data_IF_464728631067
#
_entry.id   IF_464728631067
#
_cell.length_a   1.000
_cell.length_b   1.000
_cell.length_c   1.000
_cell.angle_alpha   90.00
_cell.angle_beta   90.00
_cell.angle_gamma   90.00
#
_symmetry.space_group_name_H-M   'P 1'
#
loop_
_entity.id
_entity.type
_entity.pdbx_description
1 polymer ?
#
# COMPACT_ATOMS: atom_id res chain seq x y z
N UNK A 1 6.30 0.59 3.02
CA UNK A 1 6.13 1.55 2.64
C UNK A 1 4.89 2.70 3.70
N UNK A 2 3.31 2.06 3.51
CA UNK A 2 2.31 2.95 3.84
C UNK A 2 2.21 3.27 5.56
N UNK A 3 2.34 2.39 6.37
CA UNK A 3 2.62 2.29 7.60
C UNK A 3 3.66 3.09 7.88
N UNK A 4 4.60 2.98 7.59
CA UNK A 4 5.79 4.09 8.02
C UNK A 4 5.78 5.86 7.63
N UNK A 5 5.04 6.30 6.70
CA UNK A 5 4.55 7.48 5.90
C UNK A 5 3.37 7.67 6.83
N UNK A 6 2.35 6.60 7.30
CA UNK A 6 0.99 6.89 8.12
C UNK A 6 1.76 7.02 9.59
N UNK A 7 2.97 6.52 10.34
CA UNK A 7 3.40 7.12 11.58
C UNK A 7 3.84 9.16 11.52
N UNK A 8 5.04 8.62 10.27
CA UNK A 8 5.57 9.83 10.12
C UNK A 8 4.10 11.64 10.44
N UNK A 9 2.88 10.46 9.28
CA UNK A 9 2.01 11.79 9.27
C UNK A 9 1.34 11.89 10.53
N UNK A 10 1.00 10.84 11.37
CA UNK A 10 0.10 10.73 12.48
C UNK A 10 1.06 11.32 14.30
N UNK A 11 2.28 11.55 14.19
CA UNK A 11 3.22 11.84 14.63
C UNK A 11 3.45 13.54 14.61
N UNK A 12 3.17 13.87 13.22
CA UNK A 12 3.36 15.42 13.07
C UNK A 12 1.71 15.82 13.45
N UNK A 13 1.08 15.17 13.23
CA UNK A 13 0.05 16.16 12.52
C UNK A 13 -1.63 15.94 13.49
N UNK A 14 -0.91 14.85 15.17
CA UNK A 14 -1.40 14.69 15.84
C UNK A 14 -1.00 14.34 17.32
N UNK A 15 -1.51 14.46 18.38
CA UNK A 15 -1.01 14.10 19.83
C UNK A 15 -1.53 12.59 20.31
N UNK A 16 -1.66 11.65 19.22
CA UNK A 16 -1.88 10.48 19.43
C UNK A 16 -0.64 9.76 19.91
N UNK A 17 -0.93 8.20 20.54
CA UNK A 17 -0.05 7.46 20.92
C UNK A 17 0.15 6.56 19.79
N UNK A 18 1.18 5.88 19.10
CA UNK A 18 1.13 5.67 18.09
C UNK A 18 2.07 4.04 18.09
N UNK A 19 1.10 2.66 18.05
CA UNK A 19 1.76 1.41 18.31
C UNK A 19 2.28 0.44 16.62
N UNK A 20 3.16 0.52 16.05
CA UNK A 20 3.71 0.07 15.03
C UNK A 20 3.47 -1.49 15.25
N UNK A 21 2.93 -2.31 14.72
CA UNK A 21 2.53 -3.72 14.70
C UNK A 21 4.21 -4.20 13.57
N UNK A 22 5.08 -4.98 14.36
CA UNK A 22 5.52 -5.89 12.91
C UNK A 22 5.85 -7.02 13.59
N UNK A 23 6.57 -8.06 12.87
CA UNK A 23 7.05 -9.13 12.48
C UNK A 23 8.28 -8.99 13.55
N UNK A 24 8.45 -10.10 14.59
CA UNK A 24 9.80 -9.84 14.75
C UNK A 24 11.27 -9.98 14.00
N UNK A 25 11.05 -10.68 12.64
CA UNK A 25 12.21 -10.40 12.08
C UNK A 25 11.67 -9.51 10.58
N UNK A 26 11.17 -8.67 10.71
CA UNK A 26 10.71 -8.08 9.38
C UNK A 26 11.85 -6.62 9.16
N UNK A 27 12.25 -6.85 8.01
CA UNK A 27 13.34 -5.89 7.83
C UNK A 27 12.90 -4.33 8.50
N UNK A 28 13.47 -3.48 8.95
CA UNK A 28 12.93 -2.01 10.26
C UNK A 28 13.46 -0.76 8.83
N UNK A 29 14.66 -0.98 7.74
CA UNK A 29 14.79 0.33 6.51
C UNK A 29 13.92 1.04 6.70
N UNK A 30 12.31 1.04 6.39
CA UNK A 30 11.29 1.60 5.97
C UNK A 30 10.96 2.88 7.91
N UNK A 31 11.66 2.08 8.47
CA UNK A 31 11.22 2.95 9.97
C UNK A 31 11.89 3.43 11.03
N UNK A 32 13.81 3.07 10.11
CA UNK A 32 14.95 3.11 10.55
C UNK A 32 14.99 4.93 11.22
N UNK A 33 14.56 5.43 10.49
CA UNK A 33 14.60 7.07 10.95
C UNK A 33 13.67 7.37 12.27
N UNK A 34 12.38 6.58 12.41
CA UNK A 34 11.59 6.61 13.73
C UNK A 34 11.98 6.10 14.92
N UNK A 35 13.56 5.17 14.79
CA UNK A 35 14.21 4.69 15.59
C UNK A 35 14.48 5.16 17.15
N UNK A 36 14.68 6.53 16.91
CA UNK A 36 15.15 6.97 18.25
C UNK A 36 13.74 7.49 19.29
N UNK A 37 12.82 7.77 18.19
CA UNK A 37 11.76 8.23 18.99
C UNK A 37 11.03 7.41 19.81
N UNK A 38 10.73 5.82 19.11
CA UNK A 38 10.33 4.67 19.62
C UNK A 38 11.25 4.07 20.23
N UNK A 39 12.48 4.78 20.61
CA UNK A 39 13.45 4.14 21.91
C UNK A 39 13.12 5.05 23.33
N UNK A 40 13.18 5.97 22.49
CA UNK A 40 13.03 7.26 23.80
C UNK A 40 11.20 7.04 24.08
N UNK A 41 10.55 6.58 23.75
CA UNK A 41 8.91 6.44 24.24
C UNK A 41 8.31 7.62 23.65
N UNK A 42 8.79 7.88 22.96
CA UNK A 42 8.01 9.66 22.43
C UNK A 42 6.71 9.32 21.57
N UNK A 43 5.96 9.10 22.03
CA UNK A 43 4.50 8.82 21.75
C UNK A 43 4.45 7.63 20.73
N UNK A 44 5.87 6.67 20.18
CA UNK A 44 5.63 5.72 19.43
C UNK A 44 6.34 4.67 20.33
N UNK A 45 5.77 3.51 19.81
CA UNK A 45 6.23 1.85 20.14
C UNK A 45 6.63 0.87 19.10
N UNK A 46 7.05 -0.02 19.11
CA UNK A 46 7.38 -0.81 18.22
C UNK A 46 6.88 -2.29 18.94
N UNK A 47 5.75 -2.76 18.49
CA UNK A 47 5.50 -3.85 19.00
C UNK A 47 4.67 -5.60 18.31
N UNK A 48 5.58 -6.54 18.66
CA UNK A 48 6.13 -7.93 17.94
C UNK A 48 5.07 -8.41 17.51
N UNK A 49 3.80 -8.93 16.53
CA UNK A 49 3.12 -9.87 16.20
C UNK A 49 2.73 -10.01 14.84
N UNK A 50 2.43 -11.33 14.71
CA UNK A 50 1.96 -11.80 13.50
C UNK A 50 0.35 -12.17 12.86
N UNK A 51 0.34 -11.50 11.94
CA UNK A 51 -1.25 -11.54 11.75
C UNK A 51 -1.72 -13.21 11.34
N UNK A 52 -0.88 -14.04 11.31
CA UNK A 52 -0.99 -15.74 11.05
C UNK A 52 -1.09 -16.14 12.52
N UNK A 53 -0.74 -15.80 14.17
CA UNK A 53 -0.66 -16.00 15.30
C UNK A 53 -1.79 -15.06 16.04
N UNK A 54 -2.86 -15.80 16.37
CA UNK A 54 -3.88 -15.07 17.02
C UNK A 54 -3.72 -14.67 18.69
N UNK A 55 -2.56 -15.50 19.40
CA UNK A 55 -1.99 -15.28 20.81
C UNK A 55 -1.01 -13.69 20.67
N UNK A 56 -0.31 -13.59 20.00
CA UNK A 56 0.90 -12.12 19.76
C UNK A 56 -0.58 -11.20 19.39
N UNK A 57 -1.78 -11.39 18.58
CA UNK A 57 -2.12 -10.13 17.74
C UNK A 57 -2.53 -9.76 19.86
N UNK A 58 -3.93 -10.95 19.89
CA UNK A 58 -4.57 -10.76 21.10
C UNK A 58 -3.79 -9.47 22.61
N UNK A 59 -2.28 -10.16 22.40
CA UNK A 59 -1.36 -9.60 23.75
C UNK A 59 -1.11 -7.64 23.35
N UNK A 60 -1.26 -7.84 21.69
CA UNK A 60 -0.54 -6.61 21.85
C UNK A 60 -2.29 -5.62 21.76
N UNK A 61 -3.42 -6.24 21.54
CA UNK A 61 -4.38 -5.47 21.39
C UNK A 61 -5.12 -5.37 22.99
N UNK A 62 -4.66 -6.10 24.02
CA UNK A 62 -4.94 -5.84 25.43
C UNK A 62 -4.14 -5.41 25.90
N UNK A 63 -2.62 -4.89 25.66
CA UNK A 63 -1.69 -3.74 25.76
C UNK A 63 -2.10 -3.13 25.44
N UNK A 64 -2.04 -2.41 24.17
CA UNK A 64 -2.74 -1.17 23.79
C UNK A 64 -3.91 -0.73 23.96
N UNK A 65 -5.31 -1.39 23.54
CA UNK A 65 -6.19 -1.02 23.70
C UNK A 65 -6.78 -0.10 22.73
N UNK A 66 -6.66 -0.19 21.65
CA UNK A 66 -6.75 1.02 20.57
C UNK A 66 -8.05 1.59 20.40
N UNK A 67 -7.98 2.68 20.18
CA UNK A 67 -9.14 3.83 19.51
C UNK A 67 -9.02 3.87 18.10
N UNK A 68 -8.11 3.93 17.51
CA UNK A 68 -7.99 3.34 16.07
C UNK A 68 -6.76 2.73 15.35
N UNK A 69 -7.70 1.58 14.80
CA UNK A 69 -6.61 0.37 14.21
C UNK A 69 -6.45 0.17 12.22
N UNK A 70 -5.49 0.61 11.76
CA UNK A 70 -5.04 0.94 10.61
C UNK A 70 -4.48 -0.58 10.14
N UNK A 71 -5.35 -1.66 9.15
CA UNK A 71 -5.02 -2.82 8.99
C UNK A 71 -4.10 -2.73 8.09
N UNK A 72 -2.89 -2.27 7.42
CA UNK A 72 -2.34 -2.17 6.24
C UNK A 72 -1.32 -3.25 6.36
N UNK A 73 -1.29 -4.39 7.05
CA UNK A 73 -0.18 -5.36 7.17
C UNK A 73 -0.92 -6.54 6.15
N UNK A 74 -0.01 -6.86 5.30
CA UNK A 74 -0.74 -7.99 4.21
C UNK A 74 0.81 -8.72 3.30
N UNK A 75 0.26 -9.91 2.59
CA UNK A 75 1.50 -10.38 1.35
C UNK A 75 0.88 -9.27 0.79
N UNK A 76 1.56 -8.37 0.21
CA UNK A 76 1.04 -6.48 -0.85
C UNK A 76 1.85 -6.89 -2.32
N UNK A 77 2.52 -7.88 -2.26
CA UNK A 77 3.32 -8.01 -3.89
C UNK A 77 2.65 -9.07 -4.84
N UNK A 78 1.42 -8.95 -5.62
CA UNK A 78 1.03 -9.57 -6.65
C UNK A 78 1.68 -10.78 -7.04
N UNK A 79 2.87 -10.51 -7.73
CA UNK A 79 3.73 -11.51 -8.34
C UNK A 79 3.94 -12.35 -7.38
N UNK A 80 4.26 -12.44 -6.29
CA UNK A 80 4.85 -13.46 -5.33
C UNK A 80 3.19 -14.39 -5.24
N UNK A 81 2.08 -13.83 -5.33
CA UNK A 81 1.10 -14.40 -5.26
C UNK A 81 0.94 -15.77 -6.33
N UNK A 82 1.43 -15.67 -7.65
CA UNK A 82 1.07 -16.60 -8.32
C UNK A 82 2.10 -17.87 -7.48
N UNK A 83 3.61 -18.07 -7.17
CA UNK A 83 4.29 -18.74 -6.35
C UNK A 83 3.87 -18.74 -5.66
N UNK A 84 3.27 -18.25 -4.14
CA UNK A 84 2.92 -18.93 -2.82
C UNK A 84 1.56 -18.20 -2.76
N UNK A 85 0.29 -18.49 -3.47
CA UNK A 85 -0.60 -18.61 -3.30
C UNK A 85 -1.46 -18.97 -1.85
N UNK A 86 -0.73 -19.88 -1.56
CA UNK A 86 -1.76 -19.91 0.23
C UNK A 86 -1.24 -19.05 1.09
N UNK A 87 0.17 -18.98 1.43
CA UNK A 87 0.86 -18.00 2.08
C UNK A 87 -0.09 -16.52 1.99
N UNK A 88 -0.14 -16.15 0.70
CA UNK A 88 -0.92 -15.05 0.47
C UNK A 88 -2.26 -15.22 1.06
N UNK A 89 -2.82 -16.32 0.65
CA UNK A 89 -4.44 -16.04 1.53
C UNK A 89 -4.73 -16.00 3.00
N UNK A 90 -3.82 -17.07 3.45
CA UNK A 90 -3.39 -17.03 5.12
C UNK A 90 -3.17 -15.99 5.15
N UNK A 91 -2.27 -15.54 5.16
CA UNK A 91 -1.84 -13.86 5.53
C UNK A 91 -2.93 -13.04 5.82
N UNK A 92 -3.62 -13.08 4.43
CA UNK A 92 -4.39 -11.54 4.00
C UNK A 92 -5.75 -12.16 4.46
N UNK A 93 -6.18 -12.85 4.00
CA UNK A 93 -7.95 -13.58 4.37
C UNK A 93 -7.45 -13.94 5.69
N UNK A 94 -7.47 -15.21 6.58
CA UNK A 94 -7.57 -15.83 8.07
C UNK A 94 -6.70 -14.18 8.61
N UNK A 95 -5.71 -13.86 8.26
CA UNK A 95 -4.31 -12.88 8.97
C UNK A 95 -5.84 -11.62 9.64
N UNK A 96 -6.49 -11.07 8.39
CA UNK A 96 -7.86 -9.66 8.62
C UNK A 96 -8.74 -10.86 9.53
N UNK A 97 -9.14 -11.71 9.03
CA UNK A 97 -10.45 -12.52 10.34
C UNK A 97 -9.87 -12.54 11.39
N UNK A 98 -8.61 -13.10 11.68
CA UNK A 98 -8.36 -13.32 13.26
C UNK A 98 -8.30 -11.99 13.98
N UNK A 99 -7.45 -10.89 13.35
CA UNK A 99 -7.53 -9.18 13.81
C UNK A 99 -8.87 -8.79 14.60
N UNK A 100 -9.77 -9.23 13.46
CA UNK A 100 -11.04 -8.70 13.69
C UNK A 100 -11.66 -9.44 14.64
N UNK A 101 -11.60 -10.66 14.81
CA UNK A 101 -12.30 -11.58 15.55
C UNK A 101 -11.47 -11.35 17.35
N UNK A 102 -9.97 -10.75 17.29
CA UNK A 102 -9.33 -10.57 18.32
C UNK A 102 -9.83 -9.46 18.68
N UNK A 103 -10.11 -8.02 17.70
CA UNK A 103 -10.52 -6.75 18.13
C UNK A 103 -12.02 -7.03 18.62
N UNK A 104 -12.74 -7.90 17.83
CA UNK A 104 -14.22 -7.88 18.81
C UNK A 104 -14.51 -8.78 20.10
N UNK A 105 -13.51 -9.71 20.78
CA UNK A 105 -13.37 -10.45 21.60
C UNK A 105 -12.55 -9.87 22.84
N UNK A 106 -11.68 -8.71 22.65
CA UNK A 106 -11.17 -7.61 23.54
C UNK A 106 -12.37 -7.04 23.99
N UNK A 107 -12.72 -7.23 25.60
CA UNK A 107 -14.17 -6.07 26.36
C UNK A 107 -13.11 -4.82 26.57
N UNK A 108 -14.08 -4.07 26.47
CA UNK A 108 -13.85 -2.66 26.68
C UNK A 108 -13.12 -2.07 25.75
N UNK A 109 -13.29 -2.38 24.41
CA UNK A 109 -12.62 -1.74 23.69
C UNK A 109 -13.53 -1.17 22.27
N UNK A 110 -13.98 -0.23 21.87
CA UNK A 110 -14.74 -0.42 20.73
C UNK A 110 -13.95 0.86 19.58
N UNK A 111 -12.66 0.04 18.88
CA UNK A 111 -11.71 1.22 17.88
C UNK A 111 -12.80 1.66 16.37
N UNK A 112 -12.55 2.06 16.10
CA UNK A 112 -12.73 2.68 14.48
C UNK A 112 -11.59 1.40 13.63
N UNK A 113 -12.04 1.16 12.80
CA UNK A 113 -10.80 0.22 12.03
C UNK A 113 -10.63 0.24 10.77
N UNK A 114 -10.02 0.96 10.28
CA UNK A 114 -9.56 0.73 9.06
C UNK A 114 -9.09 -0.34 8.44
N UNK A 115 -9.75 -1.05 7.41
CA UNK A 115 -8.68 -2.35 6.62
C UNK A 115 -8.87 -1.72 5.05
N UNK A 116 -7.19 -2.02 4.77
CA UNK A 116 -6.88 -1.56 3.37
C UNK A 116 -7.29 -3.12 2.83
N UNK A 117 -8.29 -2.92 1.41
CA UNK A 117 -8.39 -3.90 0.45
C UNK A 117 -7.55 -3.04 -0.53
N UNK A 118 -8.12 -3.09 -1.70
CA UNK A 118 -6.99 -2.93 -3.11
C UNK A 118 -7.96 -2.89 -4.14
N UNK A 119 -7.65 -1.65 -5.09
CA UNK A 119 -8.18 -1.61 -6.72
C UNK A 119 -8.28 -2.97 -7.19
N UNK A 120 -7.21 -3.73 -6.98
CA UNK A 120 -7.30 -5.24 -7.70
C UNK A 120 -8.35 -5.92 -7.65
N UNK A 121 -9.09 -5.82 -6.52
CA UNK A 121 -10.89 -6.72 -6.62
C UNK A 121 -11.30 -6.56 -7.62
N UNK A 122 -11.18 -5.94 -8.43
CA UNK A 122 -11.98 -5.18 -9.55
C UNK A 122 -11.52 -5.83 -10.60
N UNK A 123 -10.32 -6.51 -10.95
CA UNK A 123 -9.32 -6.89 -11.93
C UNK A 123 -9.98 -6.67 -13.32
N UNK A 124 -10.27 -7.09 -14.12
CA UNK A 124 -10.27 -6.59 -15.59
C UNK A 124 -12.04 -6.00 -15.67
N UNK A 125 -11.68 -4.40 -15.74
CA UNK A 125 -12.59 -4.23 -16.32
C UNK A 125 -12.79 -2.89 -17.40
N UNK A 126 -13.93 -3.29 -18.22
CA UNK A 126 -14.32 -3.25 -19.24
C UNK A 126 -14.05 -1.83 -19.69
N UNK A 127 -13.38 -1.06 -20.61
CA UNK A 127 -13.52 0.66 -20.81
C UNK A 127 -14.62 1.30 -20.77
N UNK A 128 -16.03 0.69 -20.96
CA UNK A 128 -16.94 1.41 -21.22
C UNK A 128 -17.83 1.55 -19.69
N UNK A 129 -16.89 1.02 -18.40
CA UNK A 129 -17.27 1.13 -17.27
C UNK A 129 -16.40 1.64 -16.23
N UNK A 130 -15.53 2.82 -17.00
CA UNK A 130 -14.43 3.33 -16.43
C UNK A 130 -15.57 4.86 -16.46
N UNK A 131 -15.15 5.57 -15.37
CA UNK A 131 -13.85 5.40 -14.29
C UNK A 131 -14.56 4.40 -13.23
N UNK A 132 -13.68 3.64 -12.92
CA UNK A 132 -14.51 2.70 -11.32
C UNK A 132 -15.10 3.10 -10.19
N UNK A 133 -15.81 2.67 -10.13
CA UNK A 133 -16.68 3.09 -8.29
C UNK A 133 -16.92 2.41 -7.89
N UNK A 134 -17.45 2.24 -6.79
CA UNK A 134 -17.85 1.17 -5.71
C UNK A 134 -18.55 -0.04 -6.23
N UNK A 135 -19.61 -0.03 -6.85
CA UNK A 135 -20.65 -0.34 -7.33
C UNK A 135 -20.47 -1.61 -8.28
N UNK A 136 -18.94 -1.24 -9.17
CA UNK A 136 -18.15 -2.03 -9.78
C UNK A 136 -17.91 -3.59 -9.66
N UNK A 137 -18.54 -4.43 -10.21
CA UNK A 137 -18.36 -6.10 -9.66
C UNK A 137 -17.14 -6.55 -9.43
N UNK A 138 -16.32 -7.18 -8.50
CA UNK A 138 -15.16 -8.13 -8.69
C UNK A 138 -15.01 -9.07 -9.36
N UNK A 139 -13.59 -8.76 -10.05
CA UNK A 139 -13.15 -10.10 -11.17
C UNK A 139 -11.58 -9.92 -10.87
N UNK A 140 -11.30 -10.25 -9.79
CA UNK A 140 -10.12 -10.49 -9.89
C UNK A 140 -8.89 -11.20 -10.72
N UNK A 141 -7.90 -10.78 -10.90
CA UNK A 141 -6.97 -11.07 -12.08
C UNK A 141 -5.61 -12.37 -11.21
N UNK A 142 -5.90 -12.31 -10.15
CA UNK A 142 -4.66 -12.63 -9.17
C UNK A 142 -5.14 -13.78 -7.74
N UNK A 143 -4.34 -14.13 -6.86
CA UNK A 143 -4.83 -14.92 -6.04
C UNK A 143 -4.24 -13.56 -4.65
N UNK A 144 -3.40 -13.07 -5.18
CA UNK A 144 -3.72 -11.45 -4.79
C UNK A 144 -4.85 -10.61 -4.50
N UNK A 145 -5.54 -10.65 -5.23
CA UNK A 145 -6.45 -9.73 -5.80
C UNK A 145 -8.24 -10.71 -5.27
N UNK A 146 -7.95 -11.73 -5.06
CA UNK A 146 -8.90 -12.91 -4.41
C UNK A 146 -8.73 -12.98 -2.63
N UNK A 147 -7.58 -12.68 -2.21
CA UNK A 147 -7.55 -12.34 -0.98
C UNK A 147 -7.73 -10.65 -0.56
N UNK A 148 -7.58 -9.79 -1.44
CA UNK A 148 -8.17 -8.99 -1.35
C UNK A 148 -9.94 -8.66 -1.55
N UNK A 149 -10.69 -9.40 -2.04
CA UNK A 149 -11.50 -9.54 -2.16
C UNK A 149 -12.18 -10.00 -0.78
N UNK A 150 -11.63 -11.17 -0.47
CA UNK A 150 -11.38 -11.97 1.46
C UNK A 150 -12.11 -10.74 2.36
N UNK A 151 -10.92 -10.29 2.15
CA UNK A 151 -10.31 -8.74 2.97
C UNK A 151 -11.29 -7.67 3.35
N UNK A 152 -12.09 -7.47 2.22
CA UNK A 152 -12.90 -6.01 1.99
C UNK A 152 -14.48 -7.01 2.62
N UNK A 153 -14.85 -7.78 1.98
CA UNK A 153 -16.07 -8.54 2.37
C UNK A 153 -15.35 -8.73 3.89
N UNK A 154 -14.92 -9.06 4.34
CA UNK A 154 -14.72 -9.25 6.27
C UNK A 154 -14.85 -8.22 6.87
N UNK A 155 -14.47 -7.37 6.34
CA UNK A 155 -14.33 -5.64 7.08
C UNK A 155 -16.16 -5.63 7.00
N UNK A 156 -16.86 -5.86 5.93
CA UNK A 156 -18.01 -5.55 5.55
C UNK A 156 -18.90 -6.37 6.92
N UNK A 157 -18.62 -7.26 6.77
CA UNK A 157 -19.13 -8.72 7.53
C UNK A 157 -19.54 -8.60 8.72
N UNK A 158 -18.34 -8.17 9.17
CA UNK A 158 -17.94 -7.45 10.50
C UNK A 158 -19.01 -6.39 11.15
N UNK A 159 -18.78 -5.78 10.58
CA UNK A 159 -19.60 -4.36 10.37
C UNK A 159 -21.46 -4.74 10.65
N UNK A 160 -21.44 -5.84 10.03
CA UNK A 160 -23.35 -5.72 9.54
C UNK A 160 -23.44 -6.93 10.30
N UNK A 161 -22.54 -7.71 10.93
CA UNK A 161 -22.89 -8.97 12.07
C UNK A 161 -22.75 -8.61 12.97
N UNK A 162 -21.58 -8.38 13.90
CA UNK A 162 -21.18 -7.86 15.00
C UNK A 162 -21.29 -6.31 15.18
N UNK A 163 -22.03 -5.66 14.59
CA UNK A 163 -21.92 -3.92 14.93
C UNK A 163 -20.20 -3.40 14.99
N UNK A 164 -19.26 -4.13 14.56
CA UNK A 164 -17.78 -3.21 14.65
C UNK A 164 -17.34 -2.53 13.56
N UNK A 165 -17.34 -1.17 13.95
CA UNK A 165 -16.57 0.22 13.47
C UNK A 165 -16.05 -0.08 11.96
N UNK A 166 -15.93 -1.28 11.04
CA UNK A 166 -15.06 -1.57 10.24
C UNK A 166 -15.61 -0.52 9.12
N UNK A 167 -14.17 0.45 8.09
CA UNK A 167 -14.34 0.96 7.28
C UNK A 167 -13.35 0.56 6.45
N UNK A 168 -13.64 -0.16 5.13
CA UNK A 168 -12.74 -0.60 3.64
C UNK A 168 -12.68 0.60 2.75
N UNK A 169 -10.86 0.28 2.19
CA UNK A 169 -10.78 1.53 1.09
C UNK A 169 -10.16 -0.11 0.30
N UNK A 170 -10.52 0.26 -0.71
CA UNK A 170 -10.08 -0.39 -2.46
C UNK A 170 -9.14 0.90 -2.88
N UNK A 171 -7.68 0.97 -2.03
CA UNK A 171 -6.92 2.02 -2.78
C UNK A 171 -6.46 1.49 -4.08
N UNK A 172 -6.21 2.50 -5.10
CA UNK A 172 -5.90 2.42 -6.18
C UNK A 172 -3.78 2.94 -6.06
N UNK A 173 -3.49 2.24 -7.56
CA UNK A 173 -1.91 2.83 -7.36
C UNK A 173 -1.50 4.36 -6.55
N UNK A 174 -0.68 3.73 -5.60
CA UNK A 174 -0.12 4.73 -4.86
C UNK A 174 1.83 4.16 -4.59
N UNK A 175 2.04 5.51 -4.76
CA UNK A 175 3.67 5.27 -4.48
C UNK A 175 4.48 6.48 -3.80
N UNK A 176 5.61 6.47 -3.73
CA UNK A 176 6.69 7.62 -3.50
C UNK A 176 7.87 6.67 -2.80
N UNK A 177 8.63 7.36 -1.78
CA UNK A 177 9.82 6.81 -1.35
C UNK A 177 9.01 5.59 -0.20
N UNK A 178 10.38 5.06 0.13
CA UNK A 178 10.38 3.66 0.50
C UNK A 178 9.57 2.81 0.25
N UNK A 179 9.34 2.86 -0.89
CA UNK A 179 8.37 1.88 -1.63
C UNK A 179 9.58 1.18 -2.29
N UNK A 180 8.68 -0.98 -2.21
CA UNK A 180 9.28 -1.89 -2.40
C UNK A 180 10.46 -2.16 -3.83
N UNK A 181 11.23 -2.59 -3.97
CA UNK A 181 11.82 -2.94 -5.48
C UNK A 181 11.55 -3.74 -6.17
N UNK A 182 10.32 -4.47 -5.61
CA UNK A 182 9.09 -5.83 -6.66
C UNK A 182 8.41 -4.60 -7.35
N UNK A 183 8.20 -2.92 -7.16
CA UNK A 183 6.47 -2.69 -7.79
C UNK A 183 7.41 -2.31 -8.88
N UNK A 184 6.85 -1.92 -10.16
CA UNK A 184 7.01 -1.24 -11.41
C UNK A 184 8.20 0.16 -11.15
N UNK A 185 7.18 0.65 -10.90
CA UNK A 185 7.69 2.34 -10.64
C UNK A 185 9.17 2.37 -9.80
N UNK A 186 8.86 1.63 -8.81
CA UNK A 186 10.20 1.61 -7.88
C UNK A 186 11.59 0.80 -8.35
N UNK A 187 11.63 -0.47 -9.25
CA UNK A 187 12.07 -0.92 -9.78
C UNK A 187 12.80 -0.14 -10.79
N UNK A 188 12.46 0.64 -11.60
CA UNK A 188 12.94 1.30 -12.50
C UNK A 188 13.43 2.52 -12.26
N UNK A 189 13.07 3.18 -10.68
CA UNK A 189 13.76 4.21 -10.30
C UNK A 189 15.00 3.77 -9.71
N UNK A 190 14.98 2.79 -8.63
CA UNK A 190 16.11 1.92 -8.46
C UNK A 190 16.93 1.91 -9.56
N UNK A 191 17.12 0.83 -10.83
CA UNK A 191 17.81 0.57 -11.86
C UNK A 191 17.99 1.86 -12.41
N UNK A 192 17.62 3.04 -12.52
CA UNK A 192 18.46 4.04 -13.32
C UNK A 192 19.19 4.90 -12.05
N UNK A 193 19.20 5.07 -10.95
CA UNK A 193 20.20 5.36 -9.72
C UNK A 193 21.21 4.62 -9.83
N UNK A 194 20.94 2.75 -10.05
CA UNK A 194 22.50 1.92 -10.13
C UNK A 194 23.03 2.07 -11.47
N UNK A 195 22.25 2.51 -12.73
CA UNK A 195 22.60 2.85 -13.85
C UNK A 195 23.68 4.37 -13.83
N UNK A 196 22.84 4.74 -13.00
CA UNK A 196 23.47 6.66 -12.98
C UNK A 196 25.11 6.71 -11.82
N UNK A 197 25.03 5.60 -11.09
CA UNK A 197 26.06 5.27 -10.17
C UNK A 197 26.73 4.39 -10.26
N UNK A 198 27.18 4.02 -11.60
CA UNK A 198 27.61 2.82 -12.83
C UNK A 198 27.81 1.56 -11.88
N UNK A 199 27.01 1.17 -11.66
CA UNK A 199 27.03 -0.42 -10.75
C UNK A 199 26.19 -1.30 -11.32
N UNK A 200 25.83 -0.73 -12.39
CA UNK A 200 25.01 -1.68 -13.40
C UNK A 200 25.12 -1.24 -14.81
N UNK A 201 25.06 -2.64 -15.73
CA UNK A 201 24.94 -1.28 -17.37
C UNK A 201 23.82 -0.95 -17.81
N UNK A 202 24.15 0.00 -18.38
CA UNK A 202 23.09 1.22 -19.16
C UNK A 202 21.56 0.60 -19.66
N UNK A 203 21.35 -0.32 -19.25
CA UNK A 203 19.93 -1.83 -19.25
C UNK A 203 19.10 -1.55 -18.72
N UNK A 204 17.65 -1.18 -18.79
CA UNK A 204 16.86 -1.19 -18.09
C UNK A 204 15.47 -2.12 -18.77
N UNK A 205 15.67 -3.40 -17.61
CA UNK A 205 14.58 -4.21 -17.92
C UNK A 205 13.05 -4.15 -17.50
N UNK A 206 12.45 -4.16 -18.31
CA UNK A 206 10.53 -4.43 -17.89
C UNK A 206 10.24 -5.18 -18.41
N UNK A 207 8.80 -5.12 -17.71
CA UNK A 207 7.48 -6.28 -18.19
C UNK A 207 6.61 -5.31 -18.85
N UNK A 208 4.98 -5.41 -18.93
CA UNK A 208 3.95 -5.01 -19.34
C UNK A 208 4.42 -3.41 -18.70
N UNK A 209 4.04 -2.65 -20.46
CA UNK A 209 4.26 -1.30 -20.42
C UNK A 209 3.07 -0.35 -21.02
N UNK A 210 1.81 -0.87 -21.32
CA UNK A 210 0.81 -0.47 -21.85
C UNK A 210 -0.39 -0.36 -20.57
N UNK A 211 -0.28 -1.58 -19.34
CA UNK A 211 -1.66 -0.93 -18.25
C UNK A 211 -1.19 0.60 -17.89
N UNK A 212 -2.79 1.16 -18.52
CA UNK A 212 -2.79 2.20 -17.23
C UNK A 212 -3.22 2.09 -16.05
N UNK A 213 -2.66 3.18 -15.70
CA UNK A 213 -2.97 3.21 -13.79
C UNK A 213 -3.02 4.83 -12.84
N UNK A 214 -3.58 4.72 -12.78
CA UNK A 214 -3.90 6.45 -12.16
C UNK A 214 -3.15 5.97 -10.63
N UNK A 215 -2.70 7.22 -10.14
CA UNK A 215 -1.38 7.17 -9.24
C UNK A 215 -1.43 8.62 -8.45
N UNK A 216 -1.23 7.92 -7.11
CA UNK A 216 -0.99 8.72 -6.05
C UNK A 216 0.36 8.96 -5.39
N UNK A 217 0.24 9.98 -4.68
CA UNK A 217 1.53 9.86 -3.76
C UNK A 217 1.23 9.28 -2.29
N UNK A 218 1.95 8.58 -1.66
CA UNK A 218 1.58 7.39 -0.40
C UNK A 218 1.35 8.80 0.68
N UNK A 219 1.92 9.72 0.60
CA UNK A 219 1.42 10.78 1.71
C UNK A 219 0.09 11.07 1.77
N UNK A 220 -0.90 11.41 0.49
CA UNK A 220 -1.78 11.59 0.08
C UNK A 220 -2.74 10.25 0.48
N UNK A 221 -2.47 9.33 0.15
CA UNK A 221 -2.53 8.19 0.75
C UNK A 221 -3.04 7.94 2.51
N UNK A 222 -1.72 7.86 2.56
CA UNK A 222 -2.37 8.05 4.40
C UNK A 222 -2.91 9.23 5.39
N UNK A 223 -2.82 10.79 4.34
CA UNK A 223 -3.78 11.72 4.58
C UNK A 223 -5.52 11.12 4.65
N UNK A 224 -5.32 10.11 3.31
CA UNK A 224 -6.78 9.73 2.99
C UNK A 224 -7.30 8.68 4.37
N UNK A 225 -6.80 8.16 5.00
CA UNK A 225 -6.93 7.34 6.13
C UNK A 225 -6.97 7.82 7.13
N UNK A 226 -6.27 8.75 7.57
CA UNK A 226 -6.71 9.24 8.90
C UNK A 226 -8.12 10.00 8.39
N UNK A 227 -8.26 10.72 7.68
CA UNK A 227 -9.66 11.46 7.40
C UNK A 227 -10.57 10.33 7.32
N UNK A 228 -10.72 8.86 6.79
CA UNK A 228 -11.38 8.02 6.88
C UNK A 228 -11.76 7.90 8.40
N UNK A 229 -10.71 7.84 9.33
CA UNK A 229 -11.22 7.53 10.73
C UNK A 229 -11.44 8.10 11.57
N UNK A 230 -11.71 9.68 10.99
CA UNK A 230 -11.74 10.51 11.86
C UNK A 230 -12.78 11.52 11.69
N UNK A 231 -13.19 11.89 10.37
CA UNK A 231 -14.47 12.48 9.65
C UNK A 231 -15.15 11.88 9.94
N UNK A 232 -16.63 11.68 10.84
CA UNK A 232 -17.66 11.27 10.46
C UNK A 232 -17.96 9.82 10.06
N UNK A 233 -16.73 9.06 10.54
CA UNK A 233 -16.59 7.31 9.98
C UNK A 233 -18.21 6.15 9.90
N UNK A 234 -18.03 6.02 8.70
CA UNK A 234 -19.60 5.11 8.16
C UNK A 234 -19.16 3.69 8.07
N UNK A 235 -19.54 2.85 9.64
CA UNK A 235 -18.95 1.47 9.45
C UNK A 235 -19.56 0.10 8.39
N UNK A 236 -19.20 -0.37 7.88
CA UNK A 236 -19.62 -1.21 6.82
C UNK A 236 -19.27 -0.83 5.12
N UNK A 237 -18.69 0.81 4.97
CA UNK A 237 -18.72 1.59 4.06
C UNK A 237 -17.44 1.26 3.31
N UNK A 238 -17.19 1.54 2.75
CA UNK A 238 -16.47 0.93 1.13
C UNK A 238 -15.39 2.18 0.15
N UNK A 239 -14.69 2.64 0.10
CA UNK A 239 -14.43 3.83 -0.70
C UNK A 239 -13.00 3.19 -1.59
N UNK A 240 -13.33 3.81 -2.64
CA UNK A 240 -11.97 4.52 -3.41
C UNK A 240 -11.50 5.59 -3.40
N UNK A 241 -10.17 5.03 -3.18
CA UNK A 241 -9.17 5.98 -2.75
C UNK A 241 -8.26 6.13 -4.09
N UNK A 242 -7.67 7.10 -4.89
CA UNK A 242 -6.88 7.42 -5.83
C UNK A 242 -6.19 8.38 -6.46
N UNK A 243 -5.26 8.81 -6.94
CA UNK A 243 -4.49 9.96 -7.95
C UNK A 243 -5.67 10.69 -8.58
N UNK A 244 -5.55 11.49 -9.39
CA UNK A 244 -6.14 12.22 -10.30
C UNK A 244 -5.39 12.40 -12.03
N UNK A 245 -4.21 11.69 -11.84
CA UNK A 245 -3.00 11.42 -12.83
C UNK A 245 -3.31 10.45 -13.56
N UNK A 246 -3.38 9.99 -14.32
CA UNK A 246 -3.83 8.58 -15.60
C UNK A 246 -2.58 8.53 -16.38
N UNK A 247 -1.45 7.68 -16.72
CA UNK A 247 -0.34 7.21 -17.34
C UNK A 247 -0.19 5.78 -17.67
N UNK A 248 0.55 5.47 -18.77
CA UNK A 248 0.49 4.39 -18.44
C UNK A 248 1.82 3.80 -18.35
N UNK A 249 2.57 2.99 -17.87
CA UNK A 249 3.81 2.41 -17.56
C UNK A 249 4.86 2.73 -18.34
N UNK A 250 4.35 2.98 -19.56
CA UNK A 250 5.33 3.61 -20.67
C UNK A 250 5.65 4.72 -20.30
N UNK A 251 4.51 5.79 -20.44
CA UNK A 251 4.44 7.06 -20.19
C UNK A 251 5.17 7.77 -18.78
N UNK A 252 4.97 6.40 -17.68
CA UNK A 252 5.71 6.70 -16.22
C UNK A 252 6.97 6.55 -16.39
N UNK A 253 7.44 5.69 -16.94
CA UNK A 253 8.97 5.44 -17.55
C UNK A 253 9.87 6.14 -18.11
N UNK A 254 9.08 6.85 -19.16
CA UNK A 254 9.64 7.72 -19.56
C UNK A 254 9.88 9.31 -19.31
N UNK A 255 9.21 9.64 -18.38
CA UNK A 255 8.91 10.35 -17.18
C UNK A 255 9.99 10.42 -15.75
N UNK A 256 10.28 9.08 -15.29
CA UNK A 256 11.70 8.99 -15.14
C UNK A 256 12.94 8.73 -15.83
N UNK A 257 13.05 8.42 -16.86
CA UNK A 257 14.33 8.73 -17.45
C UNK A 257 14.78 9.91 -17.86
N UNK A 258 13.58 10.98 -18.15
CA UNK A 258 13.43 12.39 -18.58
C UNK A 258 14.66 12.61 -17.44
N UNK A 259 14.42 12.29 -15.81
CA UNK A 259 15.02 13.07 -14.94
C UNK A 259 16.08 12.07 -14.90
N UNK A 260 16.67 11.25 -15.55
CA UNK A 260 17.82 10.82 -15.20
C UNK A 260 19.07 11.24 -15.79
N UNK A 261 20.12 11.72 -15.08
CA UNK A 261 21.67 11.94 -15.65
C UNK A 261 22.31 11.40 -16.89
N UNK A 262 21.59 10.14 -17.16
CA UNK A 262 22.41 9.55 -18.06
C UNK A 262 21.47 8.85 -19.45
N UNK A 263 21.58 8.98 -20.74
CA UNK A 263 20.85 9.42 -21.66
C UNK A 263 20.95 8.21 -23.07
N UNK A 264 21.68 7.65 -22.48
CA UNK A 264 22.21 6.26 -23.28
C UNK A 264 21.64 4.94 -22.75
N UNK A 265 20.84 4.90 -21.97
CA UNK A 265 19.72 3.69 -21.01
C UNK A 265 19.19 3.14 -22.45
N UNK A 266 19.20 1.99 -22.10
CA UNK A 266 18.17 1.24 -23.24
C UNK A 266 17.71 0.17 -22.35
N UNK A 267 15.75 0.31 -22.96
CA UNK A 267 14.94 -0.72 -22.27
C UNK A 267 14.49 -1.54 -22.85
N UNK A 268 14.74 -2.56 -21.90
CA UNK A 268 14.90 -4.03 -22.74
C UNK A 268 13.53 -4.94 -22.20
N UNK A 269 12.70 -5.44 -22.71
CA UNK A 269 11.66 -6.22 -22.06
C UNK A 269 11.97 -7.43 -21.86
N UNK A 270 11.69 -7.80 -20.22
CA UNK A 270 12.24 -9.55 -19.93
C UNK A 270 10.78 -9.89 -19.79
N UNK A 271 10.86 -11.36 -19.97
CA UNK A 271 9.82 -11.85 -20.17
C UNK A 271 9.03 -12.54 -18.97
N UNK A 272 10.09 -12.69 -17.90
CA UNK A 272 10.00 -13.30 -16.71
C UNK A 272 9.40 -12.11 -15.78
N UNK A 273 8.50 -10.81 -16.52
CA UNK A 273 8.42 -9.77 -15.42
C UNK A 273 6.83 -9.55 -16.31
N UNK A 274 6.36 -10.29 -16.88
CA UNK A 274 5.04 -10.90 -17.81
C UNK A 274 4.29 -11.20 -16.72
N UNK A 275 3.26 -10.99 -16.08
CA UNK A 275 2.16 -11.79 -15.80
C UNK A 275 1.24 -12.72 -16.37
N UNK A 276 0.62 -13.76 -16.22
CA UNK A 276 -0.36 -14.51 -16.86
C UNK A 276 -1.74 -13.43 -17.19
N UNK A 277 -2.27 -12.89 -15.91
CA UNK A 277 -3.20 -12.16 -16.45
C UNK A 277 -2.88 -10.68 -15.34
N UNK A 278 -3.09 -9.71 -16.41
CA UNK A 278 -2.92 -8.06 -15.81
C UNK A 278 -4.56 -7.37 -15.58
N UNK A 279 -4.29 -6.62 -14.57
CA UNK A 279 -5.37 -5.77 -14.40
C UNK A 279 -5.43 -4.22 -15.21
N UNK A 280 -5.16 -4.42 -16.57
CA UNK A 280 -4.92 -3.40 -17.27
C UNK A 280 -5.79 -1.71 -17.20
N UNK A 281 -6.63 -1.45 -16.99
CA UNK A 281 -7.56 -0.34 -16.22
C UNK A 281 -7.83 0.08 -15.49
N UNK A 282 -6.85 0.36 -14.60
CA UNK A 282 -6.96 1.10 -13.35
C UNK A 282 -7.46 2.66 -13.26
N UNK A 283 -8.46 2.74 -13.11
CA UNK A 283 -8.83 4.57 -12.86
C UNK A 283 -9.93 4.79 -12.05
N UNK A 284 -9.70 5.22 -10.78
CA UNK A 284 -10.99 5.28 -9.55
C UNK A 284 -12.04 6.16 -10.18
N UNK A 285 -13.43 6.13 -9.86
CA UNK A 285 -13.97 7.08 -9.21
C UNK A 285 -13.99 7.50 -8.15
N UNK A 286 -13.36 8.58 -7.48
CA UNK A 286 -13.23 8.89 -6.15
C UNK A 286 -14.51 9.62 -5.30
N UNK A 287 -15.31 10.23 -6.08
CA UNK A 287 -16.31 11.21 -5.70
C UNK A 287 -16.87 10.68 -4.37
N UNK A 288 -17.33 9.20 -4.26
CA UNK A 288 -18.24 8.88 -3.21
C UNK A 288 -17.10 9.26 -2.17
N UNK A 289 -15.37 9.19 -1.60
CA UNK A 289 -14.72 9.77 -0.24
C UNK A 289 -14.38 10.87 -0.41
N UNK A 290 -14.59 11.65 -1.85
CA UNK A 290 -14.87 13.11 -1.73
C UNK A 290 -15.59 13.73 -0.52
N UNK A 291 -16.78 13.10 -1.24
CA UNK A 291 -18.02 13.82 -0.87
C UNK A 291 -18.29 14.07 0.84
N UNK A 292 -17.85 12.78 0.82
CA UNK A 292 -17.51 12.04 2.62
C UNK A 292 -16.84 13.17 3.04
N UNK A 293 -15.63 13.41 2.86
CA UNK A 293 -14.74 14.02 3.77
C UNK A 293 -13.90 15.32 3.21
N UNK A 294 -13.92 15.58 2.28
CA UNK A 294 -13.34 16.59 1.52
C UNK A 294 -12.42 16.14 0.43
N UNK A 295 -11.68 15.08 0.92
CA UNK A 295 -10.39 14.63 0.67
C UNK A 295 -9.67 14.51 -0.81
N UNK A 296 -8.63 15.30 -1.22
CA UNK A 296 -8.51 15.64 -2.72
C UNK A 296 -6.80 15.16 -2.54
N UNK A 297 -5.97 14.47 -3.50
CA UNK A 297 -4.67 14.31 -3.76
C UNK A 297 -3.98 15.83 -4.18
N UNK A 298 -2.79 16.28 -3.26
CA UNK A 298 -2.46 17.53 -3.08
C UNK A 298 -0.85 17.51 -3.52
N UNK A 299 -0.33 15.84 -4.31
CA UNK A 299 0.92 15.88 -4.67
C UNK A 299 1.06 15.59 -5.97
N UNK A 300 1.55 16.05 -6.95
CA UNK A 300 1.55 16.10 -7.78
C UNK A 300 2.13 14.56 -8.45
N UNK A 301 2.34 14.12 -9.73
CA UNK A 301 2.51 12.77 -10.20
C UNK A 301 4.14 13.18 -10.65
N UNK A 302 4.22 14.49 -11.19
CA UNK A 302 5.64 15.11 -11.08
C UNK A 302 6.70 14.63 -9.82
N UNK A 303 6.12 15.65 -8.93
CA UNK A 303 6.86 15.63 -7.61
C UNK A 303 6.86 13.82 -6.82
N UNK A 304 6.10 12.96 -6.97
CA UNK A 304 6.21 11.49 -6.65
C UNK A 304 7.08 10.73 -7.33
N UNK A 305 7.35 10.95 -8.72
CA UNK A 305 8.37 9.90 -9.33
C UNK A 305 9.63 10.66 -8.94
N UNK A 306 9.76 11.89 -8.71
CA UNK A 306 11.38 12.83 -8.53
C UNK A 306 11.19 12.09 -6.96
N UNK A 307 10.33 12.33 -5.78
CA UNK A 307 10.68 12.07 -4.70
C UNK A 307 11.36 10.47 -4.57
N UNK A 308 10.75 9.40 -5.43
CA UNK A 308 10.83 8.55 -5.37
C UNK A 308 12.45 7.74 -6.44
N UNK A 309 12.57 8.44 -7.12
CA UNK A 309 14.04 8.52 -7.65
C UNK A 309 14.78 9.16 -6.60
N UNK A 310 14.75 9.98 -6.13
CA UNK A 310 15.88 10.88 -4.96
C UNK A 310 15.89 9.71 -3.99
N UNK A 311 15.40 9.41 -3.44
CA UNK A 311 15.03 8.31 -2.53
C UNK A 311 16.16 6.66 -3.14
N UNK A 312 15.86 6.76 -3.71
CA UNK A 312 16.73 5.53 -4.47
C UNK A 312 18.40 5.74 -4.74
N UNK A 313 18.50 7.25 -5.41
CA UNK A 313 19.78 7.83 -5.62
C UNK A 313 20.40 7.80 -4.56
N UNK A 314 19.89 8.23 -3.06
CA UNK A 314 20.15 8.47 -1.37
C UNK A 314 20.69 7.10 -1.43
N UNK A 315 19.48 6.20 -1.37
CA UNK A 315 20.00 4.55 -0.74
C UNK A 315 20.87 3.91 -1.63
N UNK A 316 21.45 4.35 -3.12
CA UNK A 316 22.57 3.91 -3.59
C UNK A 316 23.61 4.48 -3.18
N UNK A 317 23.97 5.88 -3.02
CA UNK A 317 24.88 6.80 -2.63
C UNK A 317 25.43 6.28 -1.43
N UNK A 318 24.33 5.88 -0.40
CA UNK A 318 24.61 5.36 1.34
C UNK A 318 25.72 3.98 1.03
N UNK A 319 25.80 3.28 0.13
CA UNK A 319 26.27 1.93 -0.29
C UNK A 319 25.53 0.68 -0.31
N UNK A 320 24.37 0.63 0.22
CA UNK A 320 23.54 -0.08 0.13
C UNK A 320 23.44 -1.27 -0.64
N UNK A 321 23.74 -2.71 -0.13
CA UNK A 321 23.64 -3.84 -1.00
C UNK A 321 22.44 -4.35 -1.77
N UNK A 322 21.87 -4.17 -2.94
CA UNK A 322 20.66 -4.73 -3.56
C UNK A 322 20.99 -6.02 -4.20
N UNK A 323 19.37 -6.71 -4.11
CA UNK A 323 19.44 -7.76 -5.01
C UNK A 323 18.89 -7.34 -6.66
N UNK A 324 19.97 -7.44 -7.10
CA UNK A 324 19.34 -7.17 -8.83
C UNK A 324 18.21 -8.55 -9.06
N UNK A 325 17.30 -7.81 -9.23
CA UNK A 325 15.75 -8.98 -9.75
C UNK A 325 15.75 -8.60 -11.43
#
# INVERSE_FOLDING_TARGET
>A
MVGSHLADFLLSETDWDIYGMCRWRSPLDNVSHLMDRANQNDRLKFLSADLRDSISLLNVVEEVRPDYVFHLAAQSYPSTSFTSPLDTLDTNILGTARLLEVLRRCSGIDPVIHVCASSEVYGRVPREKLPINEECSFHPASPYAISKVGTDLLGRYHSEAYDQKVITTRMFTHTGPRRGDVFAESTFAKQIAMIEAGQIPPVLKVGNLDSLRTWADVRDAVRAYYLLVTVNPIAGESYNIGGTYSCTIRQMLDYLLSLSSRKDIRVEVDSQRLRPIDADLQVPDTSKFHRHTGWEPEISFEKTMTDLLEYWRGRVSSGEQFLIR
#
